data_IF_702463267606
#
_entry.id   IF_702463267606
#
_cell.length_a   1.000
_cell.length_b   1.000
_cell.length_c   1.000
_cell.angle_alpha   90.00
_cell.angle_beta   90.00
_cell.angle_gamma   90.00
#
_symmetry.space_group_name_H-M   'P 1'
#
loop_
_entity.id
_entity.type
_entity.pdbx_description
1 polymer ?
#
# COMPACT_ATOMS: atom_id res chain seq x y z
N UNK A 1 10.07 -14.46 -15.40
CA UNK A 1 11.22 -13.38 -14.57
C UNK A 1 10.68 -11.94 -15.33
N UNK A 2 11.23 -11.71 -16.49
CA UNK A 2 11.70 -10.26 -17.55
C UNK A 2 10.24 -9.61 -17.08
N UNK A 3 9.04 -10.33 -16.94
CA UNK A 3 7.78 -9.43 -17.57
C UNK A 3 7.86 -8.36 -15.75
N UNK A 4 7.95 -9.14 -14.34
CA UNK A 4 8.04 -8.79 -13.34
C UNK A 4 9.10 -6.98 -13.03
N UNK A 5 10.13 -7.94 -13.37
CA UNK A 5 11.59 -6.93 -13.38
C UNK A 5 11.38 -5.92 -14.17
N UNK A 6 10.67 -6.00 -15.42
CA UNK A 6 10.37 -4.54 -16.42
C UNK A 6 9.55 -3.74 -15.58
N UNK A 7 8.41 -4.34 -14.73
CA UNK A 7 7.23 -3.61 -14.35
C UNK A 7 8.10 -2.99 -12.93
N UNK A 8 9.37 -3.56 -12.05
CA UNK A 8 9.84 -2.95 -11.00
C UNK A 8 10.79 -1.69 -11.37
N UNK A 9 11.36 -1.83 -12.77
CA UNK A 9 11.74 -0.44 -13.09
C UNK A 9 11.31 0.32 -13.72
N UNK A 10 9.71 0.20 -13.95
CA UNK A 10 8.94 0.95 -14.58
C UNK A 10 8.60 2.23 -14.30
N UNK A 11 8.53 2.18 -12.35
CA UNK A 11 8.63 2.88 -11.39
C UNK A 11 9.25 4.06 -11.00
N UNK A 12 10.94 4.06 -11.84
CA UNK A 12 11.47 4.60 -11.02
C UNK A 12 12.18 4.98 -12.44
N UNK A 13 12.10 6.38 -12.89
CA UNK A 13 12.59 6.88 -14.26
C UNK A 13 13.32 7.58 -14.14
N UNK A 14 14.40 7.44 -12.99
CA UNK A 14 16.04 8.10 -13.07
C UNK A 14 16.78 7.86 -13.55
N UNK A 15 17.12 8.82 -14.18
CA UNK A 15 18.54 9.24 -15.59
C UNK A 15 19.69 8.80 -14.46
N UNK A 16 21.18 8.66 -15.34
CA UNK A 16 21.84 7.84 -14.39
C UNK A 16 22.94 8.56 -14.29
N UNK A 17 22.70 10.28 -14.56
CA UNK A 17 22.74 11.36 -14.36
C UNK A 17 22.44 11.73 -12.95
N UNK A 18 21.18 11.82 -12.92
CA UNK A 18 20.49 11.64 -11.44
C UNK A 18 20.89 11.24 -10.37
N UNK A 19 20.80 9.78 -10.75
CA UNK A 19 21.70 8.71 -9.87
C UNK A 19 23.29 9.19 -9.20
N UNK A 20 24.15 9.58 -10.03
CA UNK A 20 25.33 10.42 -9.94
C UNK A 20 25.15 11.44 -9.57
N UNK A 21 24.54 12.45 -9.33
CA UNK A 21 24.37 13.52 -8.40
C UNK A 21 23.61 13.12 -7.10
N UNK A 22 22.50 12.41 -7.03
CA UNK A 22 22.04 11.64 -6.30
C UNK A 22 23.63 11.45 -5.15
N UNK A 23 24.10 10.41 -5.66
CA UNK A 23 25.04 9.61 -5.13
C UNK A 23 26.60 10.96 -4.51
N UNK A 24 26.71 11.52 -5.28
CA UNK A 24 27.55 12.88 -4.87
C UNK A 24 27.04 13.59 -3.54
N UNK A 25 25.83 14.05 -3.51
CA UNK A 25 25.02 14.98 -2.57
C UNK A 25 25.25 13.77 -1.44
N UNK A 26 24.62 12.46 -1.65
CA UNK A 26 24.77 12.15 0.00
C UNK A 26 26.10 11.80 0.14
N UNK A 27 27.34 12.16 -0.04
CA UNK A 27 28.51 12.44 0.31
C UNK A 27 29.01 13.61 1.36
N UNK A 28 27.66 14.14 0.95
CA UNK A 28 27.97 15.68 1.94
C UNK A 28 27.28 15.50 3.19
N UNK A 29 27.87 16.07 4.81
CA UNK A 29 27.60 15.32 5.69
C UNK A 29 26.02 16.50 6.02
N UNK A 30 26.42 17.57 5.79
CA UNK A 30 25.21 18.55 5.36
C UNK A 30 23.82 17.85 4.41
N UNK A 31 23.98 17.46 3.49
CA UNK A 31 23.13 17.24 2.64
C UNK A 31 22.20 15.75 3.49
N UNK A 32 23.30 14.69 4.52
CA UNK A 32 22.46 13.74 5.16
C UNK A 32 21.74 14.29 6.15
N UNK A 33 22.23 15.21 6.92
CA UNK A 33 21.71 15.98 7.90
C UNK A 33 20.34 16.36 7.82
N UNK A 34 20.22 17.52 6.54
CA UNK A 34 18.63 17.77 6.12
C UNK A 34 17.86 16.95 5.38
N UNK A 35 18.32 15.88 4.61
CA UNK A 35 17.74 14.81 4.63
C UNK A 35 16.87 13.82 5.93
N UNK A 36 17.79 13.65 6.39
CA UNK A 36 17.12 13.05 7.88
C UNK A 36 16.40 13.66 8.45
N UNK A 37 16.32 15.00 9.04
CA UNK A 37 14.98 15.98 9.55
C UNK A 37 13.93 15.93 8.34
N UNK A 38 14.29 15.92 7.23
CA UNK A 38 13.17 15.66 6.05
C UNK A 38 12.34 14.44 6.28
N UNK A 39 13.35 13.40 6.05
CA UNK A 39 12.62 12.41 6.90
C UNK A 39 11.98 11.71 8.40
N UNK A 40 12.04 12.46 8.96
CA UNK A 40 11.64 12.39 10.50
C UNK A 40 10.25 13.49 10.67
N UNK A 41 10.92 14.72 10.00
CA UNK A 41 9.25 15.41 9.72
C UNK A 41 8.35 14.70 8.83
N UNK A 42 8.60 14.34 7.93
CA UNK A 42 7.90 13.34 7.01
C UNK A 42 7.05 11.96 7.87
N UNK A 43 7.88 11.50 8.67
CA UNK A 43 7.29 10.29 9.19
C UNK A 43 6.98 11.04 11.19
N UNK A 44 6.72 12.18 11.22
CA UNK A 44 5.86 12.79 12.26
C UNK A 44 4.69 12.38 11.89
N UNK A 45 3.79 11.91 12.83
CA UNK A 45 2.66 11.46 13.15
C UNK A 45 1.41 12.60 13.11
N UNK A 46 2.41 13.44 14.33
CA UNK A 46 1.30 14.52 14.07
C UNK A 46 1.56 15.54 12.17
N UNK A 47 2.24 15.62 11.14
CA UNK A 47 2.54 15.89 10.26
C UNK A 47 1.39 15.42 9.04
N UNK A 48 1.61 13.64 9.37
CA UNK A 48 0.96 13.01 8.89
C UNK A 48 -0.51 13.12 9.10
N UNK A 49 -1.04 13.31 10.21
CA UNK A 49 -2.55 13.65 10.68
C UNK A 49 -2.92 15.04 10.37
N UNK A 50 -2.22 16.49 10.13
CA UNK A 50 -2.57 17.48 9.23
C UNK A 50 -2.44 17.19 8.30
N UNK A 51 -1.64 16.86 7.42
CA UNK A 51 -1.43 16.45 5.94
C UNK A 51 -2.73 15.40 5.59
N UNK A 52 -3.29 14.63 5.91
CA UNK A 52 -4.61 14.33 5.87
C UNK A 52 -5.65 14.79 5.99
N UNK A 53 -5.60 15.43 7.09
CA UNK A 53 -7.14 16.79 7.04
C UNK A 53 -7.48 17.81 6.06
N UNK A 54 -5.57 18.39 5.24
CA UNK A 54 -5.37 19.13 4.26
C UNK A 54 -5.82 18.41 2.71
N UNK A 55 -6.20 16.87 2.58
CA UNK A 55 -5.85 16.32 1.46
C UNK A 55 -7.64 16.46 1.70
N UNK A 56 -8.02 15.43 2.80
CA UNK A 56 -9.24 15.42 2.73
C UNK A 56 -10.79 16.47 2.49
N UNK A 57 -10.18 17.61 3.04
CA UNK A 57 -10.74 19.04 2.92
C UNK A 57 -10.51 19.15 1.69
N UNK A 58 -9.18 19.02 0.76
CA UNK A 58 -9.43 19.54 -0.58
C UNK A 58 -10.21 18.38 -1.75
N UNK A 59 -10.39 17.16 -1.28
CA UNK A 59 -11.59 16.15 -2.08
C UNK A 59 -12.69 16.31 -1.82
N UNK A 60 -13.22 16.92 -0.84
CA UNK A 60 -13.97 17.16 -0.60
C UNK A 60 -14.86 18.51 -0.93
N UNK A 61 -14.06 19.84 -1.52
CA UNK A 61 -14.11 21.05 -1.98
C UNK A 61 -14.23 20.39 -3.80
N UNK A 62 -13.67 19.24 -3.80
CA UNK A 62 -14.38 18.82 -5.55
C UNK A 62 -15.22 18.07 -5.35
N UNK A 63 -16.10 17.98 -4.45
CA UNK A 63 -17.15 17.21 -3.94
C UNK A 63 -17.05 15.33 -4.09
N UNK A 64 -15.56 15.43 -3.60
CA UNK A 64 -15.27 13.37 -3.63
C UNK A 64 -15.32 13.24 -1.72
N UNK A 65 -16.40 12.24 -1.22
CA UNK A 65 -16.04 12.20 0.04
C UNK A 65 -15.02 11.16 0.11
N UNK A 66 -13.99 10.89 0.58
CA UNK A 66 -12.58 10.06 0.86
C UNK A 66 -12.75 9.64 2.01
N UNK A 67 -11.73 8.62 1.96
CA UNK A 67 -11.71 8.08 3.98
C UNK A 67 -10.49 7.73 3.78
N UNK A 68 -9.28 7.65 4.72
CA UNK A 68 -8.17 7.05 4.64
C UNK A 68 -8.48 5.70 5.35
N UNK A 69 -7.89 4.70 5.05
CA UNK A 69 -7.45 3.81 5.25
C UNK A 69 -6.19 2.87 6.00
N UNK A 70 -6.41 3.04 7.43
CA UNK A 70 -5.09 2.45 7.72
C UNK A 70 -4.99 1.28 8.29
N UNK A 71 -4.73 0.07 8.26
CA UNK A 71 -4.75 -1.56 7.96
C UNK A 71 -3.65 -1.74 9.41
N UNK A 72 -4.53 -2.22 10.21
CA UNK A 72 -3.95 -2.88 11.14
C UNK A 72 -2.95 -4.60 10.89
N UNK A 73 -1.96 -4.21 10.37
CA UNK A 73 -1.56 -5.94 10.22
C UNK A 73 -2.08 -7.34 10.92
N UNK A 74 -2.40 -8.08 10.20
CA UNK A 74 -3.08 -9.28 10.85
C UNK A 74 -1.67 -10.38 10.72
N UNK A 75 -2.11 -11.25 9.24
CA UNK A 75 -0.92 -12.31 8.96
C UNK A 75 -0.44 -12.35 7.78
N UNK A 76 0.63 -13.11 7.09
CA UNK A 76 0.98 -12.83 5.52
C UNK A 76 1.16 -14.45 5.33
N UNK A 77 0.22 -14.37 4.12
CA UNK A 77 -0.10 -15.56 3.70
C UNK A 77 1.08 -15.82 2.09
N UNK A 78 2.00 -16.38 2.34
CA UNK A 78 3.06 -17.08 1.37
C UNK A 78 2.51 -17.78 0.23
N UNK A 79 2.65 -17.57 -0.66
CA UNK A 79 2.09 -18.29 -2.09
C UNK A 79 3.16 -18.52 -3.47
N UNK A 80 3.33 -19.18 -4.35
CA UNK A 80 3.73 -19.07 -5.56
C UNK A 80 3.02 -18.52 -7.10
N UNK A 81 3.10 -17.71 -7.75
CA UNK A 81 2.05 -17.29 -8.55
C UNK A 81 3.38 -18.08 -9.88
N UNK A 82 2.72 -18.58 -10.62
CA UNK A 82 3.05 -19.39 -11.92
C UNK A 82 4.44 -20.37 -11.83
N UNK A 83 4.52 -21.06 -10.32
CA UNK A 83 5.80 -21.51 -10.17
C UNK A 83 7.09 -20.82 -9.96
N UNK A 84 7.06 -20.12 -10.72
CA UNK A 84 8.47 -19.09 -10.95
C UNK A 84 8.26 -17.64 -9.71
N UNK A 85 7.81 -17.06 -9.13
CA UNK A 85 7.42 -15.94 -8.29
C UNK A 85 6.93 -16.03 -7.19
N UNK A 86 7.61 -15.72 -5.89
CA UNK A 86 7.02 -15.96 -4.64
C UNK A 86 5.77 -14.81 -4.34
N UNK A 87 4.77 -15.36 -3.79
CA UNK A 87 3.82 -14.04 -4.04
C UNK A 87 3.44 -13.60 -2.32
N UNK A 88 3.08 -12.22 -1.49
CA UNK A 88 2.43 -12.07 -0.91
C UNK A 88 1.78 -11.39 -0.18
N UNK A 89 0.80 -11.98 0.68
CA UNK A 89 -0.61 -11.42 0.27
C UNK A 89 -0.66 -11.23 2.04
N UNK A 90 -0.61 -9.56 2.38
CA UNK A 90 -0.76 -9.11 3.42
C UNK A 90 -2.30 -9.21 4.02
N UNK A 91 -2.67 -10.27 4.85
CA UNK A 91 -3.82 -10.03 5.25
C UNK A 91 -3.99 -8.99 6.47
N UNK A 92 -5.02 -7.74 6.69
CA UNK A 92 -4.83 -6.92 7.11
C UNK A 92 -6.42 -6.43 7.73
N UNK A 93 -6.50 -5.49 9.22
CA UNK A 93 -8.46 -5.66 8.99
C UNK A 93 -8.06 -3.41 9.76
N UNK A 94 -9.48 -3.28 9.31
CA UNK A 94 -9.84 -2.03 9.45
C UNK A 94 -10.96 -2.09 9.99
N UNK A 95 -11.54 -1.15 10.64
CA UNK A 95 -12.67 -0.78 11.42
C UNK A 95 -13.77 -0.75 10.73
N UNK A 96 -13.24 0.20 9.70
CA UNK A 96 -14.07 1.04 8.82
C UNK A 96 -14.58 -0.12 7.38
N UNK A 97 -14.26 -2.07 7.68
CA UNK A 97 -14.66 -2.45 6.52
C UNK A 97 -15.51 -3.23 7.41
N UNK A 98 -17.03 -3.46 6.78
CA UNK A 98 -17.94 -4.39 7.05
C UNK A 98 -18.09 -5.74 7.66
N UNK A 99 -17.79 -6.15 8.83
CA UNK A 99 -18.06 -7.71 9.18
C UNK A 99 -18.14 -8.32 8.22
N UNK A 100 -17.74 -9.82 7.87
CA UNK A 100 -18.28 -10.65 7.50
C UNK A 100 -19.81 -11.60 8.12
N UNK A 101 -20.85 -11.41 7.03
CA UNK A 101 -21.70 -12.06 7.85
C UNK A 101 -22.24 -13.11 6.52
N UNK A 102 -23.14 -14.01 6.92
CA UNK A 102 -23.48 -15.22 6.03
C UNK A 102 -25.26 -15.12 6.45
N UNK A 103 -26.40 -15.49 5.82
CA UNK A 103 -27.51 -15.69 5.53
C UNK A 103 -27.87 -17.00 5.18
N UNK A 104 -29.05 -17.81 5.71
CA UNK A 104 -29.04 -19.28 5.15
C UNK A 104 -30.42 -18.74 4.04
N UNK A 105 -29.97 -19.81 2.71
CA UNK A 105 -30.85 -19.97 1.54
C UNK A 105 -31.32 -20.96 1.02
N UNK A 106 -31.86 -21.09 0.61
CA UNK A 106 -32.60 -22.20 -0.38
C UNK A 106 -32.57 -21.92 -1.55
N UNK A 107 -31.36 -22.38 -2.66
CA UNK A 107 -31.74 -22.28 -3.88
C UNK A 107 -31.70 -23.17 -4.51
N UNK A 108 -32.82 -23.69 -5.38
CA UNK A 108 -33.12 -24.89 -6.31
C UNK A 108 -33.30 -26.22 -5.36
N UNK A 109 -33.44 -25.67 -4.15
CA UNK A 109 -34.22 -27.05 -3.47
C UNK A 109 -33.06 -27.84 -2.58
N UNK A 110 -31.72 -26.95 -2.28
CA UNK A 110 -30.61 -27.42 -1.77
C UNK A 110 -30.47 -25.94 -0.57
N UNK A 111 -30.31 -26.18 0.82
CA UNK A 111 -30.31 -25.46 1.61
C UNK A 111 -28.59 -25.34 1.73
N UNK A 112 -28.19 -23.77 2.36
CA UNK A 112 -27.07 -23.72 2.43
C UNK A 112 -26.77 -22.49 3.18
N UNK A 113 -25.49 -21.84 3.15
CA UNK A 113 -25.17 -20.55 3.67
C UNK A 113 -24.99 -19.71 2.40
N UNK A 114 -24.91 -18.51 2.58
CA UNK A 114 -24.39 -17.47 1.87
C UNK A 114 -23.81 -16.47 2.29
N UNK A 115 -22.50 -16.57 2.46
CA UNK A 115 -21.12 -16.01 3.16
C UNK A 115 -21.01 -14.22 1.94
N UNK A 116 -21.05 -13.34 2.93
CA UNK A 116 -20.67 -12.37 2.16
C UNK A 116 -19.39 -11.77 3.15
N UNK A 117 -17.88 -11.22 2.52
CA UNK A 117 -16.92 -11.41 3.13
C UNK A 117 -16.09 -9.79 2.54
N UNK A 118 -16.35 -8.70 3.30
CA UNK A 118 -16.38 -7.31 2.24
C UNK A 118 -14.83 -7.21 2.50
N UNK A 119 -14.30 -6.41 1.31
CA UNK A 119 -12.77 -6.48 1.78
C UNK A 119 -12.51 -5.33 0.19
N UNK A 120 -11.59 -4.60 0.83
CA UNK A 120 -10.15 -4.24 -0.36
C UNK A 120 -9.33 -4.84 -0.91
N UNK A 121 -8.81 -4.93 -1.86
CA UNK A 121 -7.75 -5.02 -2.82
C UNK A 121 -6.75 -3.53 -2.98
N UNK A 122 -5.57 -3.47 -2.42
CA UNK A 122 -4.63 -2.44 -2.92
C UNK A 122 -4.27 -3.24 -4.23
N UNK A 123 -2.72 -2.03 -5.15
CA UNK A 123 -2.55 -2.77 -6.34
C UNK A 123 -1.42 -3.32 -5.81
N UNK A 124 -1.12 -4.43 -6.17
CA UNK A 124 0.03 -5.39 -6.01
C UNK A 124 1.20 -4.34 -6.43
N UNK A 125 2.36 -4.69 -5.39
CA UNK A 125 3.19 -4.65 -5.92
C UNK A 125 4.47 -5.11 -5.98
N UNK A 126 5.83 -5.30 -6.52
CA UNK A 126 7.22 -5.69 -6.40
C UNK A 126 7.67 -5.43 -5.45
N UNK A 127 8.41 -6.23 -4.25
CA UNK A 127 8.86 -6.11 -3.20
C UNK A 127 10.09 -7.19 -3.41
N UNK A 128 11.53 -6.51 -3.01
CA UNK A 128 12.70 -7.17 -2.51
C UNK A 128 12.42 -8.14 -1.67
N UNK A 129 12.75 -9.46 -1.72
CA UNK A 129 13.12 -10.08 -0.52
C UNK A 129 14.42 -10.04 0.01
N UNK A 130 14.44 -9.99 1.08
CA UNK A 130 15.89 -9.95 1.95
C UNK A 130 16.79 -11.29 1.94
#
# INVERSE_FOLDING_TARGET
>A
MDRYKKEFMSGVDVSKRELKELKEAFKQDKFKELFKEYVDEVNDPKNQALYEKELLQLEKERGVESTFLRPTPGYVIKTSVENDCQAFINVCYNEKIERPSSVKMVKDGQEGEHWSVPHVFGKGRMEINK
#
